data_IF_767512540655
#
_entry.id   IF_767512540655
#
_cell.length_a   1.000
_cell.length_b   1.000
_cell.length_c   1.000
_cell.angle_alpha   90.00
_cell.angle_beta   90.00
_cell.angle_gamma   90.00
#
_symmetry.space_group_name_H-M   'P 1'
#
loop_
_entity.id
_entity.type
_entity.pdbx_description
1 polymer ?
#
# COMPACT_ATOMS: atom_id res chain seq x y z
N UNK A 1 20.47 21.69 1.19
CA UNK A 1 18.85 21.00 1.74
C UNK A 1 18.19 20.93 0.68
N UNK A 2 17.57 20.73 -0.38
CA UNK A 2 16.63 20.62 -1.41
C UNK A 2 15.24 19.97 -0.40
N UNK A 3 14.39 21.43 -0.39
CA UNK A 3 12.81 20.85 -0.01
C UNK A 3 12.28 20.77 -1.09
N UNK A 4 11.91 19.02 -0.45
CA UNK A 4 11.28 18.40 -1.49
C UNK A 4 9.42 18.71 -0.79
N UNK A 5 8.90 19.69 -1.27
CA UNK A 5 7.73 19.73 -1.03
C UNK A 5 7.00 18.52 -0.93
N UNK A 6 6.34 18.20 -0.31
CA UNK A 6 5.44 16.82 -0.28
C UNK A 6 4.16 17.46 -1.13
N UNK A 7 3.83 16.55 -1.90
CA UNK A 7 2.42 16.68 -3.13
C UNK A 7 1.61 15.92 -2.75
N UNK A 8 0.75 15.94 -3.29
CA UNK A 8 -0.46 14.45 -3.18
C UNK A 8 -0.45 13.88 -4.60
N UNK A 9 -0.08 12.40 -4.49
CA UNK A 9 0.19 10.97 -5.22
C UNK A 9 -0.80 11.43 -6.70
N UNK A 10 -1.89 12.16 -6.29
CA UNK A 10 -2.73 11.57 -7.25
C UNK A 10 -3.10 12.83 -7.95
N UNK A 11 -2.96 13.90 -8.25
CA UNK A 11 -2.54 15.31 -8.75
C UNK A 11 -1.57 16.34 -8.64
N UNK A 12 -0.84 15.87 -8.15
CA UNK A 12 0.36 17.14 -7.35
C UNK A 12 -0.29 17.79 -6.81
N UNK A 13 -1.24 18.39 -6.43
CA UNK A 13 -1.67 19.22 -5.51
C UNK A 13 -0.76 19.63 -4.02
N UNK A 14 -0.27 20.52 -4.02
CA UNK A 14 1.49 20.91 -2.66
C UNK A 14 0.37 20.60 -1.89
N UNK A 15 1.25 20.66 -0.45
CA UNK A 15 0.82 20.37 0.92
C UNK A 15 -0.41 19.41 1.48
N UNK A 16 -0.29 18.37 0.65
CA UNK A 16 -1.33 17.19 0.63
C UNK A 16 -1.61 16.94 2.79
N UNK A 17 -3.18 16.78 2.70
CA UNK A 17 -3.43 17.15 4.16
C UNK A 17 -3.70 16.04 4.60
N UNK A 18 -4.10 14.54 3.69
CA UNK A 18 -4.53 13.34 3.88
C UNK A 18 -3.97 12.29 3.33
N UNK A 19 -3.79 11.57 3.78
CA UNK A 19 -3.05 10.04 3.41
C UNK A 19 -4.23 8.46 3.53
N UNK A 20 -3.26 7.71 2.26
CA UNK A 20 -3.74 6.40 2.22
C UNK A 20 -2.95 5.82 2.88
N UNK A 21 -3.38 5.05 4.17
CA UNK A 21 -2.67 4.70 4.93
C UNK A 21 -1.78 3.41 4.29
N UNK A 22 -2.69 2.22 4.04
CA UNK A 22 -1.69 0.79 3.39
C UNK A 22 -1.13 1.26 2.51
N UNK A 23 -1.61 2.09 1.51
CA UNK A 23 -0.92 2.74 0.45
C UNK A 23 0.29 3.38 0.18
N UNK A 24 0.64 4.19 1.79
CA UNK A 24 1.56 4.95 1.91
C UNK A 24 1.88 6.04 0.93
N UNK A 25 0.90 6.69 0.68
CA UNK A 25 0.35 7.96 -0.64
C UNK A 25 -0.20 9.37 0.14
N UNK A 26 0.18 10.55 0.29
CA UNK A 26 -0.55 11.70 0.35
C UNK A 26 -1.46 12.11 -0.76
N UNK A 27 -2.03 12.34 -0.06
CA UNK A 27 -3.79 12.99 -1.06
C UNK A 27 -3.74 14.53 -0.46
N UNK A 28 -4.67 15.12 -1.37
CA UNK A 28 -4.93 16.64 -1.25
C UNK A 28 -6.84 16.05 -0.41
N UNK A 29 -7.08 17.13 0.17
CA UNK A 29 -8.26 17.21 0.50
C UNK A 29 -9.60 16.35 -0.73
N UNK A 30 -9.14 16.82 -1.99
CA UNK A 30 -10.11 16.40 -3.43
C UNK A 30 -9.93 15.12 -3.54
N UNK A 31 -8.90 14.62 -3.89
CA UNK A 31 -8.61 13.30 -4.00
C UNK A 31 -9.36 11.85 -2.76
N UNK A 32 -8.92 12.95 -1.42
CA UNK A 32 -9.13 12.50 -0.37
C UNK A 32 -10.40 11.58 -0.28
N UNK A 33 -11.41 12.50 -1.06
CA UNK A 33 -13.12 12.64 -1.32
C UNK A 33 -13.06 11.75 -1.81
N UNK A 34 -12.49 11.51 -3.14
CA UNK A 34 -13.09 10.24 -3.93
C UNK A 34 -12.33 8.92 -3.62
N UNK A 35 -11.10 8.82 -2.69
CA UNK A 35 -10.98 7.58 -2.00
C UNK A 35 -11.88 7.11 -1.22
N UNK A 36 -13.09 8.25 -0.39
CA UNK A 36 -13.66 7.78 0.98
C UNK A 36 -14.71 7.47 0.08
N UNK A 37 -15.21 7.87 -1.53
CA UNK A 37 -16.60 7.18 -2.09
C UNK A 37 -16.30 6.20 -2.44
N UNK A 38 -15.13 5.54 -2.99
CA UNK A 38 -14.92 4.29 -4.22
C UNK A 38 -14.99 3.40 -2.78
N UNK A 39 -15.18 3.54 -1.30
CA UNK A 39 -14.94 2.73 -0.05
C UNK A 39 -16.85 1.92 -0.26
N UNK A 40 -17.77 3.27 -0.38
CA UNK A 40 -18.84 3.05 0.18
C UNK A 40 -19.82 2.41 -1.18
N UNK A 41 -18.99 1.99 -2.63
CA UNK A 41 -19.53 1.30 -3.72
C UNK A 41 -19.16 0.13 -3.73
N UNK A 42 -18.57 -0.58 -3.00
CA UNK A 42 -18.29 -2.08 -3.06
C UNK A 42 -18.96 -2.75 -2.52
N UNK A 43 -19.40 -3.68 -2.71
CA UNK A 43 -20.37 -4.90 -2.24
C UNK A 43 -19.83 -5.99 -1.30
N UNK A 44 -20.31 -6.34 -0.32
CA UNK A 44 -20.18 -7.59 0.47
C UNK A 44 -19.53 -8.84 -0.44
N UNK A 45 -19.36 -8.80 -1.64
CA UNK A 45 -18.86 -9.74 -3.07
C UNK A 45 -17.62 -8.88 -3.28
N UNK A 46 -16.54 -7.87 -3.23
CA UNK A 46 -15.54 -7.52 -3.46
C UNK A 46 -14.44 -7.93 -2.88
N UNK A 47 -13.07 -8.51 -3.39
CA UNK A 47 -12.00 -9.40 -2.83
C UNK A 47 -12.14 -8.04 -1.66
N UNK A 48 -11.06 -9.10 -1.13
CA UNK A 48 -10.49 -8.67 0.47
C UNK A 48 -9.72 -7.74 -0.21
N UNK A 49 -9.17 -7.59 -1.51
CA UNK A 49 -7.84 -6.39 -2.12
C UNK A 49 -8.83 -4.94 -2.35
N UNK A 50 -9.78 -5.11 -2.46
CA UNK A 50 -10.36 -3.64 -2.95
C UNK A 50 -11.11 -3.27 -1.68
N UNK A 51 -11.11 -4.13 -0.33
CA UNK A 51 -11.77 -3.18 0.69
C UNK A 51 -10.95 -2.49 1.29
N UNK A 52 -9.36 -3.15 0.88
CA UNK A 52 -8.17 -2.62 1.72
C UNK A 52 -7.77 -0.81 0.84
N UNK A 53 -8.88 -0.30 -0.01
CA UNK A 53 -8.33 1.11 -0.36
C UNK A 53 -8.66 1.99 0.03
N UNK A 54 -9.45 2.29 1.35
CA UNK A 54 -10.31 3.18 1.46
C UNK A 54 -10.07 3.32 2.88
N UNK A 55 -8.74 3.38 3.51
CA UNK A 55 -7.91 3.62 4.86
C UNK A 55 -7.21 5.25 4.51
N UNK A 56 -8.32 5.78 4.47
CA UNK A 56 -7.68 7.45 4.31
C UNK A 56 -7.80 8.21 6.29
N UNK A 57 -6.50 8.65 6.21
CA UNK A 57 -6.86 9.80 7.78
C UNK A 57 -6.25 11.11 7.29
N UNK A 58 -6.54 12.27 7.85
CA UNK A 58 -6.09 13.36 7.76
C UNK A 58 -4.90 13.00 8.62
N UNK A 59 -3.71 13.89 8.27
CA UNK A 59 -2.48 14.13 9.03
C UNK A 59 -2.64 14.56 9.76
N UNK A 60 -2.97 15.98 10.00
CA UNK A 60 -3.16 16.45 11.48
C UNK A 60 -4.08 16.57 12.71
N UNK A 61 -5.63 16.19 12.01
CA UNK A 61 -6.77 16.22 12.78
C UNK A 61 -6.95 14.88 13.12
N UNK A 62 -6.92 13.81 12.30
CA UNK A 62 -6.96 11.88 13.02
C UNK A 62 -6.05 12.02 14.19
N UNK A 63 -6.43 10.99 14.74
CA UNK A 63 -5.97 10.07 16.22
C UNK A 63 -5.02 9.17 15.80
N UNK A 64 -3.75 9.83 15.88
CA UNK A 64 -2.71 8.40 15.59
C UNK A 64 -2.17 7.91 16.85
N UNK A 65 -1.53 6.86 16.25
CA UNK A 65 -0.50 6.03 17.00
C UNK A 65 0.61 6.69 16.21
N UNK A 66 1.65 7.16 17.50
CA UNK A 66 3.31 7.16 16.47
C UNK A 66 3.72 6.41 15.62
N UNK A 67 3.78 5.38 15.75
CA UNK A 67 4.65 4.58 15.26
C UNK A 67 3.68 4.12 13.73
N UNK A 68 2.47 4.57 13.99
CA UNK A 68 1.74 4.39 12.92
C UNK A 68 2.03 6.28 11.44
N UNK A 69 1.96 6.83 12.38
CA UNK A 69 2.29 8.05 11.26
C UNK A 69 3.45 7.73 10.84
N UNK A 70 4.51 7.41 11.73
CA UNK A 70 5.80 7.20 11.19
C UNK A 70 6.00 5.78 10.15
N UNK A 71 5.37 4.47 9.93
CA UNK A 71 5.45 4.42 8.64
C UNK A 71 4.82 4.70 7.79
N UNK A 72 4.03 5.59 7.97
CA UNK A 72 3.01 6.43 6.94
C UNK A 72 4.19 7.04 6.08
N UNK A 73 5.25 8.23 6.52
CA UNK A 73 5.80 9.43 6.60
C UNK A 73 7.04 8.83 5.89
N UNK A 74 7.34 7.30 6.22
CA UNK A 74 8.88 6.48 5.79
C UNK A 74 8.13 6.43 4.52
N UNK A 75 7.01 5.65 3.83
CA UNK A 75 6.81 5.30 3.19
C UNK A 75 6.56 6.41 1.84
N UNK A 76 5.72 7.10 2.37
CA UNK A 76 5.44 8.49 1.89
C UNK A 76 6.90 8.96 1.13
N UNK A 77 8.12 8.90 2.25
CA UNK A 77 9.52 9.90 1.58
C UNK A 77 10.02 8.64 0.87
N UNK A 78 10.02 7.59 0.82
CA UNK A 78 10.55 6.61 0.13
C UNK A 78 10.06 6.41 -1.27
N UNK A 79 8.66 7.29 -1.93
CA UNK A 79 8.71 7.21 -3.22
C UNK A 79 7.55 6.16 -3.20
N UNK A 80 6.91 5.67 -2.48
CA UNK A 80 5.69 4.74 -2.57
C UNK A 80 4.42 4.97 -3.30
N UNK A 81 4.58 6.37 -3.77
CA UNK A 81 4.16 6.83 -4.97
C UNK A 81 3.92 6.12 -5.99
N UNK A 82 5.45 6.10 -6.90
CA UNK A 82 6.06 5.68 -8.03
C UNK A 82 5.74 3.93 -8.02
N UNK A 83 5.73 3.21 -6.75
CA UNK A 83 4.98 2.25 -6.95
C UNK A 83 3.76 1.99 -7.50
N UNK A 84 2.73 2.69 -7.27
CA UNK A 84 1.32 2.83 -7.99
C UNK A 84 1.10 3.33 -9.43
N UNK A 85 2.11 3.86 -9.60
CA UNK A 85 2.27 4.47 -11.26
C UNK A 85 3.67 4.15 -11.89
N UNK A 86 3.91 2.71 -11.79
CA UNK A 86 5.44 2.48 -12.42
C UNK A 86 5.31 2.70 -14.20
N UNK A 87 3.90 2.23 -14.66
CA UNK A 87 3.38 1.62 -15.49
C UNK A 87 2.93 3.13 -16.45
N UNK A 88 3.28 3.98 -15.94
CA UNK A 88 2.83 5.33 -16.42
C UNK A 88 4.40 6.08 -17.02
N UNK A 89 5.29 5.59 -16.25
CA UNK A 89 6.50 6.04 -16.71
C UNK A 89 7.18 4.89 -17.40
N UNK A 90 7.21 3.94 -17.74
CA UNK A 90 7.32 2.72 -18.57
C UNK A 90 7.63 3.09 -19.97
N UNK A 91 6.65 3.63 -20.64
CA UNK A 91 6.67 3.95 -22.36
C UNK A 91 7.74 4.82 -22.56
N UNK A 92 8.23 5.53 -21.39
CA UNK A 92 9.77 6.48 -21.76
C UNK A 92 11.05 5.54 -21.30
N UNK A 93 11.16 4.51 -20.69
CA UNK A 93 11.97 3.39 -20.58
C UNK A 93 12.14 2.21 -21.81
N UNK A 94 11.24 1.89 -22.74
CA UNK A 94 10.53 0.94 -23.40
C UNK A 94 10.37 1.89 -24.98
N UNK A 95 11.46 2.55 -25.94
CA UNK A 95 11.19 2.89 -26.32
C UNK A 95 10.39 2.30 -27.58
N UNK A 96 9.58 3.55 -28.06
CA UNK A 96 8.12 2.56 -29.60
C UNK A 96 8.29 1.63 -29.64
N UNK A 97 7.36 0.73 -28.91
CA UNK A 97 6.91 -0.01 -29.75
C UNK A 97 5.96 -1.29 -29.08
N UNK A 98 5.23 -0.68 -27.81
CA UNK A 98 3.70 -1.46 -26.85
C UNK A 98 2.66 -1.00 -27.90
N UNK A 99 2.85 -2.12 -28.61
CA UNK A 99 0.90 -2.09 -28.90
C UNK A 99 -0.31 -1.49 -28.45
N UNK A 100 -0.43 -0.01 -28.74
CA UNK A 100 -1.80 0.64 -28.56
C UNK A 100 -3.32 -0.77 -28.21
N UNK A 101 -3.03 -1.18 -26.94
CA UNK A 101 -4.27 -1.23 -26.97
C UNK A 101 -5.51 -0.79 -26.63
N UNK A 102 -6.12 -0.80 -26.86
CA UNK A 102 -7.09 0.39 -27.32
C UNK A 102 -8.14 0.41 -25.60
N UNK A 103 -7.19 0.20 -25.04
CA UNK A 103 -8.19 0.67 -23.44
C UNK A 103 -8.30 1.91 -23.41
N UNK A 104 -9.32 2.92 -23.24
CA UNK A 104 -9.43 3.96 -23.17
C UNK A 104 -9.31 4.45 -21.47
N UNK A 105 -6.98 4.73 -21.35
CA UNK A 105 -7.21 4.66 -20.06
C UNK A 105 -6.82 5.85 -19.72
N UNK A 106 -6.82 6.51 -18.73
CA UNK A 106 -6.14 8.14 -18.33
C UNK A 106 -4.51 7.62 -18.88
N UNK A 107 -4.23 8.44 -20.16
CA UNK A 107 -3.02 8.46 -20.62
C UNK A 107 -2.41 9.56 -20.04
N UNK A 108 -2.30 10.28 -18.93
CA UNK A 108 -1.96 11.32 -17.77
C UNK A 108 -2.11 11.58 -16.47
N UNK A 109 -1.07 11.56 -15.91
CA UNK A 109 -1.16 11.89 -14.08
C UNK A 109 -2.73 13.45 -14.24
N UNK A 110 -3.64 13.34 -13.37
CA UNK A 110 -4.23 15.04 -13.21
C UNK A 110 -3.35 15.48 -12.88
N UNK A 111 -3.62 16.99 -13.15
CA UNK A 111 -2.80 18.02 -12.59
C UNK A 111 -3.71 19.08 -11.53
N UNK A 112 -3.15 19.88 -10.06
CA UNK A 112 -4.03 20.28 -9.30
C UNK A 112 -5.59 21.05 -10.34
N UNK A 113 -5.68 21.55 -11.04
CA UNK A 113 -6.57 22.25 -11.68
C UNK A 113 -7.77 21.26 -12.54
N UNK A 114 -7.16 20.43 -12.48
CA UNK A 114 -7.73 18.96 -13.45
C UNK A 114 -9.59 19.24 -12.73
N UNK A 115 -10.45 18.93 -13.25
CA UNK A 115 -11.77 18.76 -12.24
C UNK A 115 -12.28 17.52 -11.69
N UNK A 116 -12.60 17.05 -10.39
CA UNK A 116 -12.75 16.58 -9.49
C UNK A 116 -13.35 15.12 -10.43
N UNK A 117 -14.06 15.59 -11.07
CA UNK A 117 -15.05 14.58 -11.91
C UNK A 117 -14.96 14.78 -13.76
N UNK A 118 -14.86 14.12 -14.58
CA UNK A 118 -14.39 12.59 -14.33
C UNK A 118 -12.91 12.49 -14.26
N UNK A 119 -12.48 13.48 -14.30
CA UNK A 119 -10.39 13.56 -14.59
C UNK A 119 -9.85 12.79 -13.48
N UNK A 120 -9.64 13.78 -11.63
CA UNK A 120 -9.32 13.56 -10.64
C UNK A 120 -9.98 12.05 -9.75
N UNK A 121 -11.46 11.72 -10.47
CA UNK A 121 -11.88 10.57 -10.32
C UNK A 121 -11.58 9.03 -10.82
N UNK A 122 -11.76 8.93 -12.56
CA UNK A 122 -11.25 8.25 -13.69
C UNK A 122 -9.71 7.73 -13.51
N UNK A 123 -8.75 8.94 -13.08
CA UNK A 123 -7.27 8.23 -12.76
C UNK A 123 -7.38 7.49 -11.45
N UNK A 124 -7.89 8.03 -10.02
CA UNK A 124 -7.82 7.14 -8.95
C UNK A 124 -8.54 5.61 -9.18
N UNK A 125 -9.48 5.59 -9.93
CA UNK A 125 -10.25 4.49 -10.28
C UNK A 125 -9.28 3.39 -11.13
N UNK A 126 -8.98 4.25 -11.56
CA UNK A 126 -7.95 3.10 -12.71
C UNK A 126 -6.53 2.97 -11.77
N UNK A 127 -5.81 3.87 -11.39
CA UNK A 127 -4.68 3.68 -10.39
C UNK A 127 -4.79 2.69 -8.97
N UNK A 128 -6.24 2.34 -8.49
CA UNK A 128 -6.34 1.78 -7.21
C UNK A 128 -7.30 0.84 -7.08
N UNK A 129 -7.93 1.06 -7.84
CA UNK A 129 -9.06 -0.09 -8.36
C UNK A 129 -8.49 -0.84 -9.43
N UNK A 130 -8.41 -0.71 -10.34
CA UNK A 130 -8.26 -1.52 -11.45
C UNK A 130 -6.54 -2.00 -11.42
N UNK A 131 -5.85 -1.35 -10.56
CA UNK A 131 -4.18 -1.68 -10.76
C UNK A 131 -3.72 -1.61 -11.98
N UNK A 132 -4.09 -0.22 -12.35
CA UNK A 132 -4.09 -0.47 -14.49
C UNK A 132 -2.46 0.03 -14.49
N UNK A 133 -2.45 1.23 -13.47
CA UNK A 133 -0.40 1.11 -13.89
C UNK A 133 0.10 0.96 -12.72
N UNK A 134 -0.13 -0.44 -12.09
CA UNK A 134 0.95 -1.38 -11.05
C UNK A 134 1.36 -2.47 -11.75
N UNK A 135 2.45 -2.08 -11.94
CA UNK A 135 3.24 -3.22 -12.61
C UNK A 135 3.07 -5.15 -12.06
N UNK A 136 2.11 -6.16 -12.40
CA UNK A 136 1.72 -7.28 -12.36
C UNK A 136 3.39 -8.10 -12.81
N UNK A 137 3.38 -8.95 -12.18
CA UNK A 137 4.88 -10.31 -12.67
C UNK A 137 3.48 -11.04 -13.79
N UNK A 138 3.85 -11.39 -14.64
CA UNK A 138 2.99 -12.06 -15.74
C UNK A 138 2.82 -13.50 -15.21
N UNK A 139 4.06 -14.13 -13.71
CA UNK A 139 3.11 -15.24 -13.57
C UNK A 139 3.53 -14.77 -12.32
N UNK A 140 2.28 -15.15 -11.63
CA UNK A 140 2.06 -14.88 -10.08
C UNK A 140 1.23 -15.98 -9.38
N UNK A 141 2.41 -16.61 -8.08
CA UNK A 141 2.63 -17.82 -7.47
C UNK A 141 1.76 -16.94 -6.08
N UNK A 142 1.07 -16.97 -5.63
CA UNK A 142 0.66 -16.18 -4.65
C UNK A 142 0.66 -17.42 -3.32
N UNK A 143 0.93 -18.14 -3.21
CA UNK A 143 2.23 -18.54 -2.09
C UNK A 143 3.73 -18.19 -2.03
N UNK A 144 3.67 -18.75 -2.74
CA UNK A 144 5.10 -17.83 -3.15
C UNK A 144 5.86 -16.36 -2.42
N UNK A 145 4.63 -15.63 -2.54
CA UNK A 145 4.36 -14.11 -2.29
C UNK A 145 4.36 -13.94 -0.69
N UNK A 146 3.58 -15.39 -0.05
CA UNK A 146 3.09 -15.06 1.44
C UNK A 146 4.90 -15.78 1.62
N UNK A 147 4.79 -16.73 1.49
CA UNK A 147 6.88 -17.06 1.41
C UNK A 147 7.33 -15.93 1.94
N UNK A 148 7.58 -15.30 0.61
CA UNK A 148 8.49 -14.16 0.67
C UNK A 148 8.06 -12.98 1.79
N UNK A 149 6.64 -12.59 1.75
CA UNK A 149 6.48 -11.93 3.07
C UNK A 149 6.97 -12.32 4.63
N UNK A 150 6.58 -13.31 4.55
CA UNK A 150 7.05 -13.94 5.79
C UNK A 150 8.45 -13.89 6.40
N UNK A 151 9.29 -13.57 4.89
CA UNK A 151 10.55 -13.86 5.03
C UNK A 151 11.24 -12.16 4.91
N UNK A 152 10.71 -11.42 4.54
CA UNK A 152 11.46 -9.99 4.38
C UNK A 152 11.13 -8.97 5.34
N UNK A 153 10.25 -9.44 6.00
CA UNK A 153 9.44 -8.35 7.07
C UNK A 153 10.27 -8.64 8.43
N UNK A 154 11.55 -9.56 8.47
CA UNK A 154 12.51 -9.29 9.15
C UNK A 154 13.10 -8.13 8.85
N UNK A 155 13.35 -7.34 7.90
CA UNK A 155 14.16 -6.00 7.27
C UNK A 155 13.02 -5.20 7.67
N UNK A 156 14.16 -3.80 7.86
CA UNK A 156 13.11 -2.69 7.44
C UNK A 156 12.67 -2.09 6.39
N UNK A 157 12.97 -2.86 5.72
CA UNK A 157 12.19 -2.23 3.76
C UNK A 157 10.94 -2.38 3.67
N UNK A 158 10.16 -1.60 3.88
CA UNK A 158 8.68 -1.39 3.82
C UNK A 158 8.50 -1.90 2.32
N UNK A 159 9.03 -0.94 1.59
CA UNK A 159 8.58 -0.76 0.02
C UNK A 159 8.31 -2.49 -0.53
N UNK A 160 9.19 -3.04 0.13
CA UNK A 160 9.04 -4.94 -0.69
C UNK A 160 7.92 -5.73 -0.15
N UNK A 161 7.67 -5.55 1.58
CA UNK A 161 6.47 -5.85 2.06
C UNK A 161 5.49 -4.85 1.62
N UNK A 162 4.92 -3.54 1.21
CA UNK A 162 4.24 -3.40 0.68
C UNK A 162 4.10 -3.72 -0.99
N UNK A 163 4.73 -3.87 -1.90
CA UNK A 163 4.62 -4.80 -3.11
C UNK A 163 4.22 -6.07 -3.06
N UNK A 164 4.57 -6.90 -2.18
CA UNK A 164 4.32 -8.04 -2.04
C UNK A 164 2.78 -8.26 -1.39
N UNK A 165 2.42 -7.36 -0.30
CA UNK A 165 0.51 -6.95 -0.03
C UNK A 165 -0.06 -6.68 -1.14
N UNK A 166 0.43 -5.73 -1.90
CA UNK A 166 -0.02 -5.21 -3.26
C UNK A 166 -0.49 -6.29 -4.35
N UNK A 167 0.37 -7.56 -4.74
CA UNK A 167 0.18 -8.39 -5.31
C UNK A 167 -0.49 -9.86 -4.70
N UNK A 168 -1.07 -9.47 -3.65
CA UNK A 168 -1.54 -11.00 -3.02
C UNK A 168 -0.95 -11.50 -1.82
N UNK A 169 -0.24 -11.42 -1.31
CA UNK A 169 0.32 -11.59 -0.23
C UNK A 169 -0.23 -11.46 1.47
N UNK A 170 -0.53 -12.76 1.40
CA UNK A 170 -1.15 -12.97 3.10
C UNK A 170 -0.66 -12.44 4.41
N UNK A 171 -0.46 -11.59 4.56
CA UNK A 171 -0.63 -10.98 6.02
C UNK A 171 -0.36 -11.81 7.05
N UNK A 172 -1.54 -12.93 7.20
CA UNK A 172 -2.34 -13.90 7.94
C UNK A 172 -1.56 -15.61 7.55
N UNK A 173 -0.74 -15.37 6.87
CA UNK A 173 0.12 -16.52 6.14
C UNK A 173 1.06 -17.12 7.52
N UNK A 174 0.68 -18.76 7.42
CA UNK A 174 1.52 -19.48 8.36
C UNK A 174 2.53 -20.21 7.86
N UNK A 175 3.84 -19.99 8.14
CA UNK A 175 5.09 -21.00 7.03
C UNK A 175 4.60 -22.29 7.71
N UNK A 176 4.28 -23.25 7.01
CA UNK A 176 4.68 -24.75 7.34
C UNK A 176 6.12 -25.34 8.13
N UNK A 177 6.86 -25.04 7.34
CA UNK A 177 8.09 -25.06 8.08
C UNK A 177 8.69 -24.66 9.58
N UNK A 178 8.64 -23.07 9.37
CA UNK A 178 9.04 -22.64 10.50
C UNK A 178 7.83 -21.91 11.84
N UNK A 179 6.37 -23.07 11.74
CA UNK A 179 5.59 -22.40 12.14
C UNK A 179 4.59 -20.97 12.56
N UNK A 180 5.21 -20.29 12.03
CA UNK A 180 5.00 -18.50 12.10
C UNK A 180 4.51 -18.39 11.22
N UNK A 181 4.31 -16.37 11.49
CA UNK A 181 3.43 -16.27 10.25
C UNK A 181 4.02 -13.94 10.26
N UNK A 182 4.56 -13.69 9.57
CA UNK A 182 5.02 -12.51 9.48
C UNK A 182 4.78 -11.41 10.25
N UNK A 183 3.89 -11.58 10.93
CA UNK A 183 3.82 -10.62 12.67
C UNK A 183 4.65 -11.40 13.55
N UNK A 184 4.59 -12.56 13.73
CA UNK A 184 5.60 -13.33 14.50
C UNK A 184 6.90 -12.68 14.20
N UNK A 185 7.53 -13.13 12.90
CA UNK A 185 9.05 -13.04 12.46
C UNK A 185 8.95 -11.52 12.67
N UNK A 186 8.20 -10.61 12.60
CA UNK A 186 8.63 -8.68 12.46
C UNK A 186 8.57 -8.66 13.97
N UNK A 187 8.11 -9.10 15.40
CA UNK A 187 8.00 -9.16 16.48
C UNK A 187 9.42 -9.00 16.78
N UNK A 188 9.54 -10.60 16.62
CA UNK A 188 10.74 -10.96 16.49
C UNK A 188 12.20 -10.31 16.49
N UNK A 189 11.99 -9.65 15.30
CA UNK A 189 13.05 -9.02 14.86
C UNK A 189 12.91 -7.06 14.79
N UNK A 190 12.00 -7.16 16.21
CA UNK A 190 11.80 -5.09 16.40
C UNK A 190 11.34 -4.55 15.12
N UNK A 191 10.66 -5.13 14.23
CA UNK A 191 10.49 -4.45 13.27
C UNK A 191 9.17 -3.45 12.60
N UNK A 192 8.73 -2.58 13.82
CA UNK A 192 7.99 -1.83 13.92
C UNK A 192 6.74 -1.33 12.78
N UNK A 193 7.69 -1.06 12.03
CA UNK A 193 6.87 0.12 10.65
C UNK A 193 6.35 -1.68 10.20
N UNK A 194 6.82 -2.81 9.99
CA UNK A 194 6.46 -3.88 9.24
C UNK A 194 5.48 -4.72 9.93
N UNK A 195 5.23 -4.37 10.93
CA UNK A 195 4.20 -4.68 12.18
C UNK A 195 2.81 -3.56 11.51
N UNK A 196 2.84 -2.60 11.62
CA UNK A 196 2.25 -1.07 11.15
C UNK A 196 1.47 -1.73 10.04
N UNK A 197 2.64 -1.86 9.04
CA UNK A 197 2.25 -1.78 7.57
C UNK A 197 1.43 -3.41 7.12
N UNK A 198 1.84 -4.61 7.91
CA UNK A 198 1.06 -5.74 7.78
C UNK A 198 -0.67 -5.49 8.67
N UNK A 199 -0.92 -4.56 9.57
CA UNK A 199 -1.73 -4.22 10.23
C UNK A 199 -2.48 -3.58 9.13
N UNK A 200 -2.06 -2.74 8.39
CA UNK A 200 -2.67 -1.92 7.68
C UNK A 200 -3.47 -2.74 6.53
N UNK A 201 -2.75 -4.24 6.36
CA UNK A 201 -3.22 -5.05 5.29
C UNK A 201 -4.15 -6.11 5.67
N UNK A 202 -4.88 -5.68 7.38
CA UNK A 202 -5.60 -6.94 7.91
C UNK A 202 -4.37 -8.08 8.58
N UNK A 203 -3.40 -8.13 8.95
CA UNK A 203 -2.54 -9.01 9.65
C UNK A 203 -3.42 -8.52 11.01
N UNK A 204 -3.57 -9.95 11.54
CA UNK A 204 -4.53 -10.42 13.03
C UNK A 204 -3.31 -10.74 14.01
N UNK A 205 -3.01 -9.71 15.04
CA UNK A 205 -2.60 -9.13 15.89
C UNK A 205 -2.76 -10.55 17.30
N UNK A 206 -3.93 -11.61 17.06
CA UNK A 206 -3.86 -12.17 17.84
C UNK A 206 -3.77 -13.72 17.11
N UNK A 207 -3.21 -14.42 16.37
CA UNK A 207 -2.42 -14.89 15.43
C UNK A 207 -1.94 -16.07 16.53
N UNK A 208 -1.92 -17.31 16.48
CA UNK A 208 -0.90 -18.21 17.00
C UNK A 208 -0.34 -18.74 16.67
N UNK A 209 0.99 -19.06 16.52
CA UNK A 209 1.84 -19.71 16.11
C UNK A 209 1.84 -21.34 16.50
N UNK A 210 2.76 -22.37 16.16
CA UNK A 210 2.68 -24.01 16.34
C UNK A 210 2.86 -24.11 17.45
N UNK A 211 3.37 -23.04 18.45
CA UNK A 211 3.56 -23.15 19.95
C UNK A 211 2.56 -22.65 20.95
N UNK A 212 1.07 -22.01 20.03
CA UNK A 212 0.15 -21.38 20.68
C UNK A 212 0.52 -19.92 21.03
N UNK A 213 1.83 -19.56 20.55
CA UNK A 213 2.60 -17.75 21.22
C UNK A 213 1.59 -16.88 20.05
N UNK A 214 1.12 -15.69 20.43
CA UNK A 214 1.01 -14.51 19.67
C UNK A 214 2.35 -13.84 19.60
N UNK A 215 2.10 -12.95 18.40
CA UNK A 215 2.87 -12.37 17.80
C UNK A 215 3.66 -11.02 19.19
N UNK A 216 2.79 -11.03 20.13
CA UNK A 216 2.99 -9.82 21.34
C UNK A 216 4.04 -10.84 22.45
N UNK A 217 3.58 -12.02 22.46
CA UNK A 217 4.18 -13.16 23.62
C UNK A 217 5.66 -13.62 23.28
N UNK A 218 5.89 -13.32 22.02
CA UNK A 218 7.14 -13.13 21.13
C UNK A 218 7.98 -12.00 21.56
N UNK A 219 7.39 -10.78 21.51
CA UNK A 219 8.05 -9.57 21.86
C UNK A 219 8.50 -9.97 23.33
N UNK A 220 7.79 -10.28 24.32
CA UNK A 220 8.42 -10.25 25.74
C UNK A 220 9.64 -11.51 25.96
N UNK A 221 9.41 -12.19 24.98
CA UNK A 221 10.68 -13.20 25.18
C UNK A 221 12.15 -12.54 25.20
N UNK A 222 11.90 -11.38 24.52
CA UNK A 222 13.48 -10.95 23.99
C UNK A 222 13.57 -9.74 24.38
N UNK A 223 12.92 -9.09 25.88
CA UNK A 223 13.43 -7.67 26.56
C UNK A 223 13.34 -8.50 27.89
#
# INVERSE_FOLDING_TARGET
MNLSYDVCGDCETPDPQWVSVNKGVLLCNECSSIHRQLGRHISQVASFFIINIFKVKHLKKSRWRPTQLAMVHHLAAAGANRFWEHMLFEPMLTGQNAAKIEIKRPERKPKPDDPMHPNKADFIREKYMFLGFFKKPRHLNIENLSHQLHACVRTGVLQTSLYLLALGANPNFMHTSKGTSPMHVACQYGQVGQLELLIAYGGDVCIRDTFGLTPIDILSLFI
#
